data_IF_417036885322
#
_entry.id   IF_417036885322
#
_cell.length_a   1.000
_cell.length_b   1.000
_cell.length_c   1.000
_cell.angle_alpha   90.00
_cell.angle_beta   90.00
_cell.angle_gamma   90.00
#
_symmetry.space_group_name_H-M   'P 1'
#
loop_
_entity.id
_entity.type
_entity.pdbx_description
1 polymer ?
#
# COMPACT_ATOMS: atom_id res chain seq x y z
N UNK A 1 -37.65 -18.49 -15.27
CA UNK A 1 -36.97 -17.22 -15.12
C UNK A 1 -35.80 -16.77 -15.07
N UNK A 2 -35.56 -16.64 -15.91
CA UNK A 2 -33.82 -16.27 -16.07
C UNK A 2 -33.22 -14.83 -15.49
N UNK A 3 -32.39 -15.79 -14.07
CA UNK A 3 -31.59 -14.73 -13.85
C UNK A 3 -30.68 -13.49 -14.69
N UNK A 4 -31.00 -12.22 -14.87
CA UNK A 4 -30.20 -11.37 -15.39
C UNK A 4 -29.77 -10.56 -14.23
N UNK A 5 -28.33 -10.33 -14.16
CA UNK A 5 -27.72 -9.50 -13.41
C UNK A 5 -26.27 -10.13 -13.05
N UNK A 6 -25.54 -9.91 -14.68
CA UNK A 6 -24.23 -9.83 -15.01
C UNK A 6 -24.07 -8.44 -13.76
N UNK A 7 -23.53 -7.91 -12.63
CA UNK A 7 -23.47 -6.63 -12.18
C UNK A 7 -22.05 -6.76 -12.78
N UNK A 8 -21.63 -5.78 -14.32
CA UNK A 8 -20.97 -5.46 -14.62
C UNK A 8 -20.81 -3.66 -14.16
N UNK A 9 -19.28 -3.08 -13.30
CA UNK A 9 -19.41 -2.01 -13.18
C UNK A 9 -19.60 -1.09 -13.88
N UNK A 10 -19.92 0.03 -13.59
CA UNK A 10 -19.97 1.41 -14.25
C UNK A 10 -18.68 1.74 -15.12
N UNK A 11 -18.92 1.70 -16.70
CA UNK A 11 -17.80 2.15 -17.62
C UNK A 11 -16.91 3.52 -17.27
N UNK A 12 -15.68 3.43 -17.37
CA UNK A 12 -15.07 4.82 -16.64
C UNK A 12 -14.46 5.24 -18.31
N UNK A 13 -14.24 6.26 -18.28
CA UNK A 13 -13.93 7.18 -19.43
C UNK A 13 -12.44 6.80 -19.88
N UNK A 14 -12.28 6.63 -21.23
CA UNK A 14 -11.04 5.71 -22.00
C UNK A 14 -10.01 6.76 -21.51
N UNK A 15 -9.42 6.21 -20.97
CA UNK A 15 -7.97 6.37 -20.83
C UNK A 15 -7.26 7.22 -19.59
N UNK A 16 -8.40 7.50 -19.01
CA UNK A 16 -8.29 7.33 -16.94
C UNK A 16 -8.45 6.13 -16.73
N UNK A 17 -9.53 4.76 -17.02
CA UNK A 17 -9.62 3.94 -15.89
C UNK A 17 -8.44 3.21 -15.62
N UNK A 18 -6.93 2.90 -16.09
CA UNK A 18 -6.38 2.04 -15.83
C UNK A 18 -5.85 3.18 -14.93
N UNK A 19 -5.16 4.23 -15.02
CA UNK A 19 -4.62 5.12 -13.76
C UNK A 19 -5.24 5.11 -12.37
N UNK A 20 -6.91 5.19 -12.26
CA UNK A 20 -7.23 5.22 -11.48
C UNK A 20 -7.67 4.20 -10.61
N UNK A 21 -7.47 2.78 -11.62
CA UNK A 21 -7.63 1.67 -11.00
C UNK A 21 -5.86 1.39 -10.12
N UNK A 22 -5.06 1.86 -10.42
CA UNK A 22 -3.72 1.91 -10.59
C UNK A 22 -3.82 2.31 -8.74
N UNK A 23 -4.24 4.07 -8.76
CA UNK A 23 -4.99 4.18 -7.14
C UNK A 23 -5.62 3.25 -6.19
N UNK A 24 -6.56 3.31 -6.58
CA UNK A 24 -7.40 1.78 -5.83
C UNK A 24 -6.41 0.19 -5.80
N UNK A 25 -5.94 0.33 -6.48
CA UNK A 25 -5.17 -1.41 -6.00
C UNK A 25 -4.01 -0.72 -5.47
N UNK A 26 -3.43 0.18 -5.68
CA UNK A 26 -2.33 0.70 -4.42
C UNK A 26 -2.89 0.96 -2.67
N UNK A 27 -4.07 1.49 -2.75
CA UNK A 27 -4.85 2.09 -1.79
C UNK A 27 -4.88 0.54 -1.02
N UNK A 28 -6.03 -0.59 -1.77
CA UNK A 28 -5.88 -1.66 -1.29
C UNK A 28 -4.61 -2.51 -0.77
N UNK A 29 -3.48 -2.40 -1.11
CA UNK A 29 -2.51 -3.07 -0.93
C UNK A 29 -1.84 -2.66 0.37
N UNK A 30 -2.13 -0.92 0.57
CA UNK A 30 -1.87 -0.33 1.53
C UNK A 30 -2.99 -0.70 3.00
N UNK A 31 -3.66 -0.81 2.43
CA UNK A 31 -4.72 -1.38 3.93
C UNK A 31 -4.58 -2.19 4.27
N UNK A 32 -4.22 -3.67 3.42
CA UNK A 32 -3.88 -4.91 3.63
C UNK A 32 -2.84 -5.04 4.81
N UNK A 33 -1.80 -3.99 4.39
CA UNK A 33 -0.84 -3.91 5.41
C UNK A 33 -1.18 -2.92 7.05
N UNK A 34 -1.93 -2.08 6.35
CA UNK A 34 -2.91 -1.50 7.95
C UNK A 34 -3.11 -2.64 8.71
N UNK A 35 -3.97 -3.51 8.05
CA UNK A 35 -4.86 -4.63 8.71
C UNK A 35 -4.03 -5.26 9.13
N UNK A 36 -3.09 -5.84 9.10
CA UNK A 36 -2.51 -6.82 9.41
C UNK A 36 -1.47 -6.20 10.55
N UNK A 37 -0.99 -5.29 10.89
CA UNK A 37 0.13 -4.92 11.46
C UNK A 37 -1.30 -3.87 12.46
N UNK A 38 -2.03 -3.85 12.85
CA UNK A 38 -3.35 -3.64 13.36
C UNK A 38 -4.41 -5.32 13.86
N UNK A 39 -4.36 -6.35 13.32
CA UNK A 39 -5.15 -7.60 13.78
C UNK A 39 -5.03 -7.86 14.95
N UNK A 40 -4.33 -6.91 16.12
CA UNK A 40 -4.24 -7.45 17.25
C UNK A 40 -5.26 -6.55 17.93
N UNK A 41 -5.44 -6.42 19.38
CA UNK A 41 -6.37 -5.55 19.74
C UNK A 41 -5.51 -4.67 20.42
N UNK A 42 -5.72 -3.24 20.26
CA UNK A 42 -5.03 -2.32 20.16
C UNK A 42 -3.61 -2.21 21.33
N UNK A 43 -4.03 -2.82 22.52
CA UNK A 43 -3.00 -2.95 23.46
C UNK A 43 -2.44 -3.97 23.47
N UNK A 44 -2.34 -4.79 22.18
CA UNK A 44 -1.07 -5.66 21.83
C UNK A 44 -0.68 -5.68 20.30
N UNK A 45 -1.35 -4.42 19.84
CA UNK A 45 -0.78 -3.61 18.50
C UNK A 45 0.40 -3.25 18.64
N UNK A 46 0.82 -2.61 19.25
CA UNK A 46 2.02 -1.59 19.40
C UNK A 46 3.50 -3.17 19.96
N UNK A 47 2.83 -3.55 20.95
CA UNK A 47 3.89 -5.11 20.67
C UNK A 47 4.09 -6.21 19.96
N UNK A 48 3.21 -6.56 19.15
CA UNK A 48 2.86 -6.93 17.86
C UNK A 48 4.07 -6.30 16.99
N UNK A 49 3.81 -5.28 16.50
CA UNK A 49 4.62 -4.42 16.08
C UNK A 49 6.02 -4.35 15.97
N UNK A 50 6.32 -3.88 17.31
CA UNK A 50 7.67 -3.97 18.19
C UNK A 50 8.60 -5.59 17.75
N UNK A 51 7.78 -6.69 17.52
CA UNK A 51 7.93 -8.03 17.88
C UNK A 51 8.72 -7.96 16.14
N UNK A 52 7.43 -7.76 15.03
CA UNK A 52 7.59 -8.18 13.91
C UNK A 52 8.57 -7.10 13.62
N UNK A 53 8.89 -5.84 14.26
CA UNK A 53 10.23 -5.44 13.69
C UNK A 53 11.71 -5.82 14.35
N UNK A 54 11.82 -6.31 15.44
CA UNK A 54 12.91 -6.75 16.52
C UNK A 54 13.74 -7.73 16.46
N UNK A 55 12.21 -9.35 16.18
CA UNK A 55 12.92 -9.94 16.81
C UNK A 55 13.76 -11.08 15.94
N UNK A 56 14.76 -11.36 16.68
CA UNK A 56 15.79 -12.74 16.14
C UNK A 56 14.83 -13.74 15.79
N UNK A 57 14.71 -14.63 15.10
CA UNK A 57 13.56 -15.48 14.43
C UNK A 57 14.17 -16.76 13.30
N UNK A 58 13.84 -17.27 13.77
CA UNK A 58 14.12 -18.87 12.11
C UNK A 58 13.51 -17.98 11.47
N UNK A 59 13.67 -18.53 9.40
CA UNK A 59 13.78 -17.66 8.84
C UNK A 59 12.40 -18.32 8.42
N UNK A 60 11.81 -19.45 8.43
CA UNK A 60 10.95 -20.31 8.78
C UNK A 60 9.21 -19.83 9.30
N UNK A 61 9.76 -18.76 10.70
CA UNK A 61 8.71 -18.21 11.51
C UNK A 61 7.40 -17.61 10.91
N UNK A 62 6.57 -17.37 11.81
CA UNK A 62 5.76 -16.64 11.12
C UNK A 62 5.66 -15.81 11.53
N UNK A 63 6.92 -14.53 12.24
CA UNK A 63 7.09 -13.36 12.05
C UNK A 63 7.81 -13.26 10.75
N UNK A 64 8.81 -13.82 10.56
CA UNK A 64 9.73 -13.73 9.18
C UNK A 64 8.53 -13.84 7.87
N UNK A 65 7.64 -14.88 7.58
CA UNK A 65 6.92 -15.37 6.72
C UNK A 65 6.10 -13.48 7.03
N UNK A 66 5.58 -12.78 7.92
CA UNK A 66 4.78 -11.69 7.99
C UNK A 66 5.61 -11.06 7.70
N UNK A 67 7.40 -10.64 7.86
CA UNK A 67 8.25 -9.60 7.05
C UNK A 67 7.85 -9.44 5.81
N UNK A 68 8.04 -11.03 5.00
CA UNK A 68 7.89 -11.12 3.65
C UNK A 68 6.77 -10.36 2.76
N UNK A 69 5.53 -10.62 3.77
CA UNK A 69 4.64 -10.34 3.43
C UNK A 69 4.42 -9.03 3.03
N UNK A 70 4.52 -8.46 4.11
CA UNK A 70 4.99 -6.35 4.36
C UNK A 70 5.65 -6.27 3.38
N UNK A 71 7.03 -6.14 3.13
CA UNK A 71 8.10 -6.04 1.97
C UNK A 71 7.21 -6.20 0.37
N UNK A 72 6.52 -7.22 0.17
CA UNK A 72 6.20 -8.27 -1.33
C UNK A 72 4.51 -7.13 -1.52
N UNK A 73 3.99 -6.56 -0.14
CA UNK A 73 2.62 -5.78 -0.42
C UNK A 73 3.29 -4.54 -0.80
N UNK A 74 4.50 -4.03 -0.05
CA UNK A 74 5.01 -2.59 -0.27
C UNK A 74 5.92 -2.65 -1.81
N UNK A 75 6.30 -4.12 -2.40
CA UNK A 75 6.82 -3.61 -3.94
C UNK A 75 5.41 -3.89 -4.50
N UNK A 76 5.21 -4.53 -4.59
CA UNK A 76 4.01 -4.26 -5.35
C UNK A 76 2.80 -2.73 -5.20
N UNK A 77 2.96 -1.83 -4.13
CA UNK A 77 2.27 -0.63 -3.99
C UNK A 77 2.88 0.17 -4.88
N UNK A 78 4.62 0.28 -4.76
CA UNK A 78 5.81 1.17 -5.47
C UNK A 78 5.51 0.25 -7.20
N UNK A 79 5.65 -0.82 -7.32
CA UNK A 79 5.35 -1.24 -8.79
C UNK A 79 4.16 -0.60 -9.38
N UNK A 80 2.69 -0.65 -8.98
CA UNK A 80 1.66 -0.31 -9.15
C UNK A 80 1.51 1.36 -9.15
N UNK A 81 2.10 2.27 -8.05
CA UNK A 81 1.98 3.56 -8.78
C UNK A 81 3.07 3.86 -9.59
N UNK A 82 4.21 3.44 -9.77
CA UNK A 82 5.20 3.77 -10.70
C UNK A 82 4.59 3.23 -11.58
N UNK A 83 3.67 2.61 -12.14
CA UNK A 83 3.18 2.39 -13.48
C UNK A 83 2.08 3.61 -14.34
N UNK A 84 2.26 4.47 -13.26
CA UNK A 84 1.40 5.45 -13.65
C UNK A 84 2.19 6.86 -13.94
N UNK A 85 1.98 7.46 -15.85
CA UNK A 85 3.14 7.91 -16.24
C UNK A 85 3.23 9.04 -15.81
N UNK A 86 4.10 9.26 -15.59
CA UNK A 86 4.70 11.26 -14.87
C UNK A 86 3.70 12.49 -15.66
N UNK A 87 3.41 12.06 -16.93
CA UNK A 87 2.51 13.29 -17.51
C UNK A 87 0.96 13.05 -17.26
N UNK A 88 0.27 12.08 -16.25
CA UNK A 88 -0.87 11.20 -15.51
C UNK A 88 -1.40 13.10 -15.39
N UNK A 89 -2.47 13.27 -15.46
CA UNK A 89 -3.33 14.33 -15.17
C UNK A 89 -3.83 13.76 -13.31
N UNK A 90 -3.52 12.73 -13.09
CA UNK A 90 -3.77 12.39 -11.64
C UNK A 90 -2.49 12.80 -10.97
N UNK A 91 -1.42 12.78 -11.49
CA UNK A 91 -0.23 13.41 -10.72
C UNK A 91 -0.55 15.12 -10.37
N UNK A 92 -0.90 15.75 -11.53
CA UNK A 92 -1.25 17.47 -11.32
C UNK A 92 -2.76 17.72 -10.37
N UNK A 93 -3.19 16.47 -10.39
CA UNK A 93 -4.38 16.66 -9.57
C UNK A 93 -4.36 16.10 -8.16
N UNK A 94 -3.16 15.36 -7.64
CA UNK A 94 -3.33 14.84 -6.61
C UNK A 94 -1.69 14.97 -6.10
N UNK A 95 -0.81 16.31 -6.18
CA UNK A 95 0.28 16.21 -5.88
C UNK A 95 0.97 15.39 -4.76
N UNK A 96 -0.38 15.86 -3.33
CA UNK A 96 -0.35 15.21 -2.28
C UNK A 96 0.02 13.90 -2.48
N UNK A 97 -0.32 12.93 -2.93
CA UNK A 97 -0.34 11.80 -3.32
C UNK A 97 1.02 10.92 -3.69
N UNK A 98 1.25 12.02 -4.91
CA UNK A 98 2.51 11.38 -5.47
C UNK A 98 2.96 11.81 -4.11
N UNK A 99 3.49 12.98 -3.44
CA UNK A 99 4.40 13.45 -2.40
C UNK A 99 4.79 12.35 -1.73
N UNK A 100 3.38 12.11 -0.88
CA UNK A 100 3.60 10.65 -0.23
C UNK A 100 4.28 9.30 -0.82
N UNK A 101 3.67 8.73 -1.65
CA UNK A 101 4.25 7.71 -2.38
C UNK A 101 5.48 7.77 -2.77
N UNK A 102 6.46 8.93 -2.99
CA UNK A 102 7.85 9.06 -3.34
C UNK A 102 8.60 8.80 -2.05
N UNK A 103 7.72 9.70 -1.36
CA UNK A 103 8.48 9.07 0.41
C UNK A 103 8.58 7.35 0.13
N UNK A 104 7.48 6.47 0.35
CA UNK A 104 7.27 5.34 0.27
C UNK A 104 8.48 4.59 -0.43
N UNK A 105 8.57 4.59 -1.77
CA UNK A 105 9.27 4.59 -2.64
C UNK A 105 10.72 4.49 -2.63
N UNK A 106 10.99 5.86 -1.77
CA UNK A 106 12.48 5.92 -1.49
C UNK A 106 12.84 4.86 -0.30
N UNK A 107 12.39 4.64 0.79
CA UNK A 107 12.09 3.54 1.73
C UNK A 107 12.15 2.34 1.64
N UNK A 108 11.55 1.68 0.20
CA UNK A 108 11.77 0.49 -0.20
C UNK A 108 12.75 0.17 -0.94
N UNK A 109 13.69 1.48 -2.31
CA UNK A 109 14.63 1.53 -2.18
C UNK A 109 15.81 1.64 -2.01
N UNK A 110 15.65 1.85 -0.64
CA UNK A 110 16.97 2.15 -0.15
C UNK A 110 17.05 0.29 0.72
N UNK A 111 15.60 0.02 0.85
CA UNK A 111 16.13 -1.77 1.57
C UNK A 111 16.60 -2.37 0.62
N UNK A 112 16.05 -2.11 -0.93
CA UNK A 112 16.55 -2.92 -1.97
C UNK A 112 18.14 -2.86 -2.05
N UNK A 113 18.74 -1.45 -2.31
CA UNK A 113 20.32 -1.06 -2.55
C UNK A 113 21.07 -1.70 -1.45
N UNK A 114 20.43 -2.60 -0.73
CA UNK A 114 21.24 -2.77 1.03
C UNK A 114 21.19 -4.55 0.38
N UNK A 115 22.35 -5.16 -0.03
CA UNK A 115 23.05 -6.57 -0.47
C UNK A 115 22.37 -7.28 0.63
N UNK A 116 22.33 -6.73 1.70
CA UNK A 116 22.09 -7.55 3.08
C UNK A 116 20.25 -7.97 3.74
N UNK A 117 20.24 -8.91 3.09
CA UNK A 117 18.67 -8.93 3.30
C UNK A 117 18.91 -9.13 5.35
N UNK A 118 19.42 -8.69 5.98
CA UNK A 118 19.86 -9.31 7.79
C UNK A 118 18.80 -8.12 8.16
N UNK A 119 18.54 -8.66 9.68
CA UNK A 119 17.95 -7.58 10.49
C UNK A 119 17.90 -6.51 10.60
N UNK A 120 18.84 -5.87 10.48
CA UNK A 120 19.29 -4.42 10.84
C UNK A 120 18.56 -3.57 9.74
N UNK A 121 18.82 -4.34 8.06
CA UNK A 121 18.01 -3.45 7.05
C UNK A 121 16.56 -3.27 7.45
N UNK A 122 16.28 -4.72 7.55
CA UNK A 122 14.72 -4.91 8.17
C UNK A 122 14.40 -3.85 9.09
N UNK A 123 15.11 -3.93 10.21
CA UNK A 123 14.44 -2.67 11.08
C UNK A 123 14.20 -1.30 10.93
N UNK A 124 15.49 -0.71 9.98
CA UNK A 124 15.93 0.32 9.88
C UNK A 124 14.29 0.81 8.13
N UNK A 125 14.19 -0.23 7.21
CA UNK A 125 13.11 -0.47 6.80
C UNK A 125 11.54 -0.02 6.74
N UNK A 126 11.38 -1.15 8.35
CA UNK A 126 9.79 -1.42 8.64
C UNK A 126 9.88 0.40 9.66
N UNK A 127 10.90 0.97 10.59
CA UNK A 127 10.68 1.89 11.00
C UNK A 127 9.94 3.11 10.13
N UNK A 128 10.88 3.13 8.73
CA UNK A 128 11.01 3.97 7.79
C UNK A 128 9.10 4.54 7.29
N UNK A 129 8.74 2.61 6.90
CA UNK A 129 7.60 2.36 6.51
C UNK A 129 6.34 2.63 7.04
N UNK A 130 6.31 2.46 8.67
CA UNK A 130 5.07 2.93 9.42
C UNK A 130 4.87 4.19 9.49
N UNK A 131 5.96 5.35 8.79
CA UNK A 131 5.42 6.55 8.64
C UNK A 131 5.09 7.13 7.59
N UNK A 132 5.75 6.05 6.48
CA UNK A 132 5.62 6.89 5.16
C UNK A 132 3.92 6.01 4.68
N UNK A 133 4.26 5.04 5.14
CA UNK A 133 2.69 4.05 4.82
C UNK A 133 1.48 4.77 5.08
N UNK A 134 1.53 5.59 6.37
CA UNK A 134 0.40 6.19 6.65
C UNK A 134 -0.21 7.60 6.47
N UNK A 135 1.55 8.19 5.98
CA UNK A 135 1.00 9.14 5.04
C UNK A 135 0.29 8.96 3.30
N UNK A 136 0.92 7.80 2.96
CA UNK A 136 0.36 7.64 1.80
C UNK A 136 -0.97 6.90 2.01
N UNK A 137 -1.51 6.42 3.23
CA UNK A 137 -2.94 5.94 3.08
C UNK A 137 -3.70 7.17 3.51
N UNK A 138 -3.21 8.22 4.31
CA UNK A 138 -4.21 9.40 4.74
C UNK A 138 -4.42 10.69 3.14
N UNK A 139 -3.39 10.06 2.44
CA UNK A 139 -3.66 11.18 1.07
C UNK A 139 -4.38 10.45 0.51
N UNK A 140 -4.28 8.89 0.24
CA UNK A 140 -4.84 8.34 -1.23
C UNK A 140 -5.89 8.09 -1.04
N UNK A 141 -6.25 7.68 0.57
CA UNK A 141 -7.75 6.82 0.94
C UNK A 141 -8.72 8.01 0.64
N UNK A 142 -9.15 9.19 0.83
CA UNK A 142 -10.26 9.88 0.35
C UNK A 142 -10.58 10.60 -0.78
N UNK A 143 -9.06 10.45 -1.80
CA UNK A 143 -9.18 10.40 -3.24
C UNK A 143 -9.84 9.21 -3.99
N UNK A 144 -9.88 8.06 -3.15
CA UNK A 144 -10.25 6.95 -4.07
C UNK A 144 -12.08 6.56 -3.23
N UNK A 145 -11.83 7.06 -1.76
CA UNK A 145 -13.21 7.24 -1.29
C UNK A 145 -13.96 7.93 -2.11
N UNK A 146 -13.72 9.30 -2.23
CA UNK A 146 -14.55 10.11 -3.18
C UNK A 146 -15.02 9.72 -4.67
N UNK A 147 -14.05 8.71 -5.32
CA UNK A 147 -14.27 8.14 -6.18
C UNK A 147 -15.80 6.63 -6.26
N UNK A 148 -15.25 6.17 -5.24
CA UNK A 148 -16.57 4.99 -5.23
C UNK A 148 -17.81 5.31 -4.54
N UNK A 149 -18.00 7.02 -4.12
CA UNK A 149 -18.98 7.58 -3.36
C UNK A 149 -19.76 7.92 -4.80
N UNK A 150 -19.10 8.80 -5.91
CA UNK A 150 -19.62 9.12 -6.86
C UNK A 150 -19.90 8.28 -7.69
N UNK A 151 -19.29 7.23 -7.79
CA UNK A 151 -19.94 5.70 -7.93
C UNK A 151 -21.55 5.06 -7.78
N UNK A 152 -21.46 5.27 -6.72
CA UNK A 152 -22.96 5.12 -6.05
C UNK A 152 -23.79 5.98 -6.46
N UNK A 153 -23.60 6.92 -6.48
CA UNK A 153 -25.04 8.20 -7.13
C UNK A 153 -25.53 8.14 -8.38
N UNK A 154 -24.50 6.97 -9.50
CA UNK A 154 -25.01 6.99 -10.88
C UNK A 154 -25.91 5.64 -10.72
#
# INVERSE_FOLDING_TARGET
MMAKSSESLPPIPPGQEFEQERFWQAYLLGNQIVMYLAARPPTEAETFAAILQNAVVPENSAVARGRAGVLQLTKQIVATMSAIPPESALWSSHPEVLKAFEGLRRIYAEYESNSDSNLENWTKFFGGLRTELVEFMVRIGPVVEGWEEEAKQR
#
